data_IF_567840271415
#
_entry.id   IF_567840271415
#
_cell.length_a   1.000
_cell.length_b   1.000
_cell.length_c   1.000
_cell.angle_alpha   90.00
_cell.angle_beta   90.00
_cell.angle_gamma   90.00
#
_symmetry.space_group_name_H-M   'P 1'
#
loop_
_entity.id
_entity.type
_entity.pdbx_description
1 polymer ?
#
# COMPACT_ATOMS: atom_id res chain seq x y z
N UNK A 1 41.08 -16.02 -27.21
CA UNK A 1 40.59 -16.33 -26.29
C UNK A 1 40.06 -15.78 -25.10
N UNK A 2 40.72 -15.01 -24.34
CA UNK A 2 40.13 -14.57 -23.25
C UNK A 2 39.65 -13.04 -23.11
N UNK A 3 39.35 -12.67 -24.42
CA UNK A 3 38.39 -11.70 -24.73
C UNK A 3 36.78 -12.40 -25.29
N UNK A 4 36.92 -13.86 -24.99
CA UNK A 4 35.28 -14.13 -25.09
C UNK A 4 34.91 -14.67 -24.02
N UNK A 5 35.84 -14.92 -23.45
CA UNK A 5 34.86 -15.41 -21.54
C UNK A 5 34.72 -14.15 -21.06
N UNK A 6 35.70 -13.38 -21.12
CA UNK A 6 34.95 -11.64 -20.55
C UNK A 6 33.53 -11.60 -20.92
N UNK A 7 33.08 -11.33 -22.29
CA UNK A 7 31.76 -10.99 -22.72
C UNK A 7 30.70 -12.14 -22.26
N UNK A 8 31.02 -13.02 -22.27
CA UNK A 8 30.21 -13.78 -21.10
C UNK A 8 29.92 -14.20 -20.30
N UNK A 9 30.98 -13.67 -19.39
CA UNK A 9 30.60 -13.31 -18.33
C UNK A 9 30.12 -12.46 -18.01
N UNK A 10 30.12 -11.14 -18.52
CA UNK A 10 29.47 -9.90 -18.34
C UNK A 10 27.89 -9.68 -18.80
N UNK A 11 27.57 -10.76 -19.96
CA UNK A 11 26.32 -11.09 -20.47
C UNK A 11 25.63 -12.55 -19.01
N UNK A 12 26.00 -13.12 -18.51
CA UNK A 12 26.11 -13.82 -17.48
C UNK A 12 25.36 -12.98 -16.11
N UNK A 13 25.81 -12.03 -16.01
CA UNK A 13 25.99 -11.29 -14.66
C UNK A 13 24.78 -10.16 -14.75
N UNK A 14 24.76 -9.77 -16.92
CA UNK A 14 23.45 -9.14 -17.15
C UNK A 14 22.03 -9.83 -16.96
N UNK A 15 22.14 -10.67 -17.26
CA UNK A 15 20.89 -11.92 -17.12
C UNK A 15 20.70 -12.07 -15.95
N UNK A 16 21.42 -12.02 -15.04
CA UNK A 16 21.05 -12.36 -13.13
C UNK A 16 20.51 -11.18 -12.91
N UNK A 17 20.64 -9.93 -12.76
CA UNK A 17 20.33 -8.96 -12.61
C UNK A 17 18.34 -8.43 -13.14
N UNK A 18 18.20 -9.44 -14.04
CA UNK A 18 16.87 -9.20 -14.54
C UNK A 18 15.95 -10.15 -13.41
N UNK A 19 16.68 -10.83 -12.74
CA UNK A 19 15.93 -12.11 -12.25
C UNK A 19 15.15 -11.26 -11.00
N UNK A 20 15.55 -10.17 -9.94
CA UNK A 20 15.21 -10.05 -9.34
C UNK A 20 13.90 -9.08 -9.23
N UNK A 21 13.29 -8.76 -10.32
CA UNK A 21 12.23 -8.22 -10.30
C UNK A 21 10.96 -8.87 -9.44
N UNK A 22 11.63 -9.41 -7.80
CA UNK A 22 10.04 -10.03 -7.45
C UNK A 22 8.90 -8.91 -7.44
N UNK A 23 7.64 -10.10 -7.95
CA UNK A 23 6.16 -9.14 -8.08
C UNK A 23 5.88 -10.19 -6.80
N UNK A 24 5.99 -8.96 -5.95
CA UNK A 24 5.36 -8.62 -3.94
C UNK A 24 3.70 -9.39 -4.70
N UNK A 25 3.41 -10.92 -4.25
CA UNK A 25 2.04 -10.58 -4.57
C UNK A 25 1.71 -11.55 -3.46
N UNK A 26 0.71 -11.46 -2.83
CA UNK A 26 0.09 -11.86 -1.47
C UNK A 26 -0.74 -13.11 -1.59
N UNK A 27 -0.75 -14.14 -0.56
CA UNK A 27 -1.89 -15.25 -1.02
C UNK A 27 -3.18 -14.73 -0.16
N UNK A 28 -3.93 -14.97 -1.26
CA UNK A 28 -5.66 -15.10 -0.85
C UNK A 28 -6.13 -15.72 0.06
N UNK A 29 -5.65 -15.93 1.47
CA UNK A 29 -5.85 -16.94 3.01
C UNK A 29 -6.72 -15.48 3.76
N UNK A 30 -6.83 -16.12 4.78
CA UNK A 30 -7.15 -15.26 6.21
C UNK A 30 -7.78 -13.98 6.02
N UNK A 31 -7.18 -12.70 6.50
CA UNK A 31 -7.81 -11.34 6.19
C UNK A 31 -7.93 -11.09 5.05
N UNK A 32 -6.74 -11.55 4.18
CA UNK A 32 -6.59 -11.41 2.32
C UNK A 32 -7.89 -12.18 1.69
N UNK A 33 -8.43 -12.70 2.25
CA UNK A 33 -9.47 -13.67 1.49
C UNK A 33 -10.49 -13.06 0.54
N UNK A 34 -10.81 -11.54 1.07
CA UNK A 34 -11.91 -10.32 0.80
C UNK A 34 -10.82 -9.75 -0.12
N UNK A 35 -9.59 -9.75 -0.20
CA UNK A 35 -8.49 -8.15 -0.72
C UNK A 35 -9.16 -8.34 -2.25
N UNK A 36 -9.17 -6.79 -2.63
CA UNK A 36 -9.29 -6.40 -3.78
C UNK A 36 -7.96 -6.75 -4.72
N UNK A 37 -7.38 -6.37 -4.45
CA UNK A 37 -6.12 -6.26 -5.13
C UNK A 37 -4.47 -7.26 -3.79
N UNK A 38 -4.18 -8.19 -4.57
CA UNK A 38 -3.17 -9.04 -3.97
C UNK A 38 -1.67 -9.07 -4.49
N UNK A 39 -1.68 -7.46 -5.14
CA UNK A 39 -0.38 -7.09 -5.90
C UNK A 39 0.01 -5.97 -5.54
N UNK A 40 0.89 -5.48 -5.77
CA UNK A 40 1.60 -4.01 -5.84
C UNK A 40 0.79 -3.83 -6.73
N UNK A 41 0.17 -2.56 -6.95
CA UNK A 41 -0.43 -1.91 -7.59
C UNK A 41 -0.18 0.10 -7.93
N UNK A 42 -0.38 0.24 -9.49
CA UNK A 42 -0.27 1.78 -9.44
C UNK A 42 -1.78 2.18 -9.97
N UNK A 43 -2.32 3.17 -9.27
CA UNK A 43 -3.74 4.02 -9.17
C UNK A 43 -3.18 4.88 -9.27
N UNK A 44 -4.44 5.76 -10.31
CA UNK A 44 -4.40 7.17 -10.82
C UNK A 44 -3.75 8.06 -11.57
N UNK A 45 -3.96 9.03 -11.81
CA UNK A 45 -3.53 10.35 -12.45
C UNK A 45 -3.35 11.56 -11.46
N UNK A 46 -2.22 11.89 -12.05
CA UNK A 46 -2.21 13.14 -11.16
C UNK A 46 -1.02 14.02 -10.92
N UNK A 47 -0.04 14.67 -10.14
CA UNK A 47 1.10 15.45 -10.18
C UNK A 47 1.95 14.56 -9.05
N UNK A 48 1.30 14.88 -7.70
CA UNK A 48 1.97 13.73 -6.69
C UNK A 48 1.75 12.34 -6.70
N UNK A 49 2.69 11.56 -6.06
CA UNK A 49 2.65 10.50 -6.26
C UNK A 49 3.06 10.19 -4.73
N UNK A 50 2.12 9.40 -4.24
CA UNK A 50 2.38 8.79 -3.49
C UNK A 50 2.26 6.89 -3.31
N UNK A 51 3.10 6.54 -1.99
CA UNK A 51 3.15 4.92 -1.58
C UNK A 51 2.27 4.66 -0.21
N UNK A 52 1.80 3.78 -0.18
CA UNK A 52 0.40 3.59 0.89
C UNK A 52 0.54 2.01 0.82
N UNK A 53 1.29 1.74 1.99
CA UNK A 53 1.57 0.00 1.97
C UNK A 53 0.36 -0.57 3.38
N UNK A 54 -0.31 -0.91 2.34
CA UNK A 54 -1.65 -2.05 3.50
C UNK A 54 -0.96 -3.29 3.69
N UNK A 55 -0.96 -3.36 5.04
CA UNK A 55 -0.42 -4.55 6.14
C UNK A 55 -1.56 -4.90 6.63
N UNK A 56 -1.70 -6.51 6.45
CA UNK A 56 -2.74 -7.46 7.47
C UNK A 56 -1.81 -8.68 7.58
N UNK A 57 -1.80 -9.04 9.16
CA UNK A 57 -1.19 -10.44 9.43
C UNK A 57 0.28 -10.23 8.74
N UNK A 58 0.89 -11.26 8.45
CA UNK A 58 2.28 -10.90 7.91
C UNK A 58 2.44 -10.87 6.26
N UNK A 59 1.44 -10.41 5.34
CA UNK A 59 1.22 -10.09 4.42
C UNK A 59 1.33 -8.33 4.25
N UNK A 60 1.50 -8.03 3.18
CA UNK A 60 1.44 -6.31 2.46
C UNK A 60 1.46 -6.37 0.70
N UNK A 61 0.40 -5.17 0.18
CA UNK A 61 0.69 -4.67 -0.79
C UNK A 61 0.84 -3.37 -0.94
N UNK A 62 1.79 -2.98 -1.74
CA UNK A 62 2.13 -1.35 -1.69
C UNK A 62 1.02 -0.65 -3.06
N UNK A 63 0.25 0.26 -3.05
CA UNK A 63 -0.45 1.50 -3.36
C UNK A 63 0.80 2.58 -4.24
N UNK A 64 1.01 2.56 -5.64
CA UNK A 64 1.88 4.04 -5.86
C UNK A 64 0.52 5.04 -6.62
N UNK A 65 0.00 5.76 -5.51
CA UNK A 65 -0.98 6.32 -6.36
C UNK A 65 -0.59 7.55 -6.57
N UNK A 66 -0.99 8.25 -7.96
CA UNK A 66 -1.20 9.24 -8.49
C UNK A 66 -2.07 10.18 -8.64
N UNK A 67 -2.15 11.73 -7.50
CA UNK A 67 -3.51 11.76 -7.51
C UNK A 67 -3.03 13.80 -7.20
N UNK A 68 -3.59 14.18 -7.51
CA UNK A 68 -3.98 15.67 -7.51
C UNK A 68 -5.29 16.25 -6.15
N UNK A 69 -5.27 15.17 -5.51
CA UNK A 69 -5.92 15.51 -4.31
C UNK A 69 -5.71 16.21 -2.89
N UNK A 70 -6.04 16.90 -1.88
CA UNK A 70 -5.39 17.35 -1.17
C UNK A 70 -5.03 16.45 -0.23
N UNK A 71 -6.22 15.41 0.38
CA UNK A 71 -5.66 14.62 0.85
C UNK A 71 -6.05 13.04 1.08
N UNK A 72 -4.86 12.66 1.69
CA UNK A 72 -4.97 10.51 1.81
C UNK A 72 -6.25 10.05 1.58
N UNK A 73 -7.08 10.41 2.45
CA UNK A 73 -8.71 10.13 2.71
C UNK A 73 -9.54 9.97 1.03
N UNK A 74 -9.19 11.33 0.77
CA UNK A 74 -10.13 11.92 -0.80
C UNK A 74 -8.93 10.73 -1.80
N UNK A 75 -7.72 10.72 -1.52
CA UNK A 75 -7.52 10.08 -2.54
C UNK A 75 -7.63 8.63 -2.86
N UNK A 76 -7.53 7.70 -1.53
CA UNK A 76 -7.92 6.30 -1.45
C UNK A 76 -9.36 6.10 -1.25
N UNK A 77 -10.36 7.01 -1.32
CA UNK A 77 -11.68 7.06 -1.50
C UNK A 77 -12.11 7.13 -2.89
N UNK A 78 -11.41 8.19 -3.46
CA UNK A 78 -11.72 7.94 -5.31
C UNK A 78 -11.36 6.40 -5.62
N UNK A 79 -10.72 5.67 -5.40
CA UNK A 79 -10.29 4.31 -5.98
C UNK A 79 -10.63 3.22 -5.02
N UNK A 80 -11.51 3.92 -4.17
CA UNK A 80 -12.23 2.71 -3.81
C UNK A 80 -11.69 1.74 -2.60
N UNK A 81 -10.21 1.97 -2.20
CA UNK A 81 -9.27 1.43 -1.47
C UNK A 81 -9.80 1.66 0.16
N UNK A 82 -10.97 2.45 0.74
CA UNK A 82 -11.17 2.13 1.90
C UNK A 82 -12.78 2.51 1.73
N UNK A 83 -13.12 2.24 2.82
CA UNK A 83 -14.86 2.64 3.84
C UNK A 83 -14.58 2.51 5.18
N UNK A 84 -15.60 2.96 5.64
CA UNK A 84 -15.85 3.67 6.87
C UNK A 84 -17.32 4.42 6.97
N UNK A 85 -17.45 4.91 8.44
CA UNK A 85 -18.17 5.41 8.82
C UNK A 85 -17.81 6.74 9.47
N UNK A 86 -18.87 8.01 8.98
CA UNK A 86 -18.36 9.61 9.53
C UNK A 86 -18.43 9.24 11.13
N UNK A 87 -17.63 9.91 11.51
CA UNK A 87 -17.24 9.95 12.90
C UNK A 87 -17.06 11.39 13.53
N UNK A 88 -17.15 11.86 14.89
CA UNK A 88 -16.79 12.79 15.74
C UNK A 88 -15.23 13.25 15.12
N UNK A 89 -14.46 12.30 14.68
CA UNK A 89 -13.24 12.64 14.35
C UNK A 89 -12.61 12.53 12.82
N UNK A 90 -13.73 12.56 11.70
CA UNK A 90 -13.77 12.21 10.50
C UNK A 90 -13.92 11.30 10.48
N UNK A 91 -13.34 10.39 9.10
CA UNK A 91 -14.09 9.22 8.24
C UNK A 91 -13.29 7.94 9.85
N UNK A 92 -14.16 7.11 10.05
CA UNK A 92 -13.65 6.08 10.84
C UNK A 92 -13.09 4.49 9.85
N UNK A 93 -11.98 4.78 9.28
CA UNK A 93 -11.80 3.60 8.19
C UNK A 93 -12.11 1.98 8.83
N UNK A 94 -12.59 1.21 8.61
CA UNK A 94 -13.47 -0.06 8.56
C UNK A 94 -12.43 -0.95 7.56
N UNK A 95 -12.62 -0.53 6.21
CA UNK A 95 -12.18 -1.38 5.13
C UNK A 95 -11.22 -0.90 4.57
N UNK A 96 -9.97 -1.64 4.46
CA UNK A 96 -9.30 -1.13 3.57
C UNK A 96 -8.83 -2.63 2.60
N UNK A 97 -8.66 -1.60 1.19
CA UNK A 97 -8.45 -3.05 0.22
C UNK A 97 -9.17 -3.99 0.30
N UNK A 98 -10.40 -4.25 0.49
CA UNK A 98 -11.44 -5.15 1.11
C UNK A 98 -11.33 -5.84 2.17
N UNK A 99 -10.47 -5.65 2.66
CA UNK A 99 -10.11 -6.32 4.20
C UNK A 99 -10.55 -5.50 5.28
N UNK A 100 -11.64 -5.96 6.12
CA UNK A 100 -12.43 -5.30 7.35
C UNK A 100 -11.43 -5.59 8.66
N UNK A 101 -11.58 -4.34 9.63
CA UNK A 101 -10.91 -4.04 10.80
C UNK A 101 -11.91 -3.33 11.41
N UNK A 102 -12.79 -3.91 12.27
CA UNK A 102 -14.04 -3.58 12.57
C UNK A 102 -13.84 -3.59 14.47
N UNK A 103 -13.44 -3.03 15.45
CA UNK A 103 -13.06 -3.11 16.60
C UNK A 103 -13.72 -3.67 17.30
N UNK A 104 -15.62 -3.54 16.89
CA UNK A 104 -16.76 -3.52 17.92
C UNK A 104 -16.99 -5.44 17.37
N UNK A 105 -16.68 -5.51 16.32
CA UNK A 105 -16.81 -6.83 15.56
C UNK A 105 -15.99 -7.58 16.02
N UNK A 106 -14.58 -7.90 15.40
CA UNK A 106 -13.53 -8.21 15.45
C UNK A 106 -12.11 -8.29 16.06
N UNK A 107 -12.38 -6.93 16.91
CA UNK A 107 -11.07 -6.28 17.89
C UNK A 107 -10.06 -5.95 16.93
N UNK A 108 -9.98 -5.77 15.35
CA UNK A 108 -9.25 -4.77 14.72
C UNK A 108 -9.71 -3.56 14.50
N UNK A 109 -8.37 -3.11 13.90
CA UNK A 109 -8.85 -1.19 13.80
C UNK A 109 -7.63 -1.41 12.73
N UNK A 110 -7.50 -0.48 12.12
CA UNK A 110 -6.72 0.07 11.16
C UNK A 110 -5.75 1.11 11.82
N UNK A 111 -4.21 1.22 11.87
CA UNK A 111 -3.32 1.69 12.39
C UNK A 111 -3.25 2.37 11.22
N UNK A 112 -2.69 4.17 11.23
CA UNK A 112 -2.57 5.09 10.49
C UNK A 112 -0.86 5.37 10.48
N UNK A 113 -0.52 5.41 9.92
CA UNK A 113 1.32 6.08 10.17
C UNK A 113 2.11 6.39 8.41
N UNK A 114 2.85 7.05 9.04
CA UNK A 114 3.67 7.94 8.03
C UNK A 114 5.11 7.91 8.51
N UNK A 115 5.53 7.10 7.39
CA UNK A 115 7.46 7.12 7.61
C UNK A 115 7.31 5.98 9.07
N UNK A 116 6.70 5.64 9.05
CA UNK A 116 6.62 4.42 10.50
C UNK A 116 6.54 4.99 12.07
N UNK A 117 5.72 6.11 11.64
CA UNK A 117 5.55 7.27 13.07
C UNK A 117 3.63 7.18 13.23
N UNK A 118 2.60 6.51 14.21
CA UNK A 118 1.76 6.86 14.03
C UNK A 118 1.33 7.98 14.04
N UNK A 119 0.39 8.57 12.97
CA UNK A 119 -0.27 9.56 12.75
C UNK A 119 -1.59 9.83 13.98
N UNK A 120 -2.01 11.14 14.20
CA UNK A 120 -2.46 11.58 14.99
C UNK A 120 -3.66 12.49 14.76
N UNK A 121 -4.18 12.14 13.59
CA UNK A 121 -5.05 12.36 12.68
C UNK A 121 -5.30 11.35 11.73
N UNK A 122 -6.31 11.37 11.18
CA UNK A 122 -7.39 10.28 10.37
C UNK A 122 -7.07 10.47 9.10
N UNK A 123 -7.41 9.65 8.04
CA UNK A 123 -6.72 9.69 6.80
C UNK A 123 -7.33 10.88 5.73
N UNK A 124 -8.26 11.46 6.20
CA UNK A 124 -9.07 12.84 5.70
C UNK A 124 -9.04 13.95 6.16
N UNK A 125 -8.35 14.23 7.20
CA UNK A 125 -7.84 15.26 7.52
C UNK A 125 -6.21 15.35 7.26
N UNK A 126 -5.62 13.95 6.88
CA UNK A 126 -3.86 14.04 6.29
C UNK A 126 -3.80 14.77 5.11
N UNK A 127 -3.04 15.63 4.77
CA UNK A 127 -2.39 16.13 3.62
C UNK A 127 -1.71 15.99 3.21
N UNK A 128 -1.60 15.54 1.99
CA UNK A 128 -0.30 15.00 1.44
C UNK A 128 0.51 15.43 0.53
N UNK A 129 2.02 15.40 0.37
CA UNK A 129 2.47 16.00 -0.39
C UNK A 129 3.10 14.62 -1.21
N UNK A 130 3.90 15.15 -2.20
CA UNK A 130 4.65 13.94 -3.40
C UNK A 130 5.85 13.71 -2.95
N UNK A 131 5.97 12.23 -3.03
CA UNK A 131 7.04 11.64 -2.45
C UNK A 131 6.59 10.98 -1.02
N UNK A 132 5.74 11.08 -0.49
CA UNK A 132 5.45 10.88 0.82
C UNK A 132 4.74 9.32 0.94
N UNK A 133 5.11 8.54 2.28
CA UNK A 133 4.94 7.20 2.51
C UNK A 133 4.09 6.79 3.41
N UNK A 134 3.12 5.96 3.55
CA UNK A 134 1.88 6.01 4.25
C UNK A 134 2.23 4.41 4.63
N UNK A 135 1.08 3.75 5.56
CA UNK A 135 1.36 2.33 5.62
C UNK A 135 -0.03 2.52 6.70
N UNK A 136 -1.29 1.51 5.95
CA UNK A 136 -2.21 0.89 6.87
C UNK A 136 -2.12 -0.24 7.52
N UNK A 137 -1.83 -0.11 8.74
CA UNK A 137 -1.77 -1.58 9.53
C UNK A 137 -3.20 -2.18 9.64
N UNK A 138 -3.63 -3.18 10.13
CA UNK A 138 -4.63 -3.97 10.51
C UNK A 138 -3.95 -4.60 11.86
N UNK A 139 -4.34 -4.01 12.91
CA UNK A 139 -3.91 -4.41 14.03
C UNK A 139 -4.85 -4.32 15.49
N UNK A 140 -4.36 -5.10 16.32
CA UNK A 140 -5.31 -5.35 17.56
C UNK A 140 -5.29 -4.46 18.87
#
# INVERSE_FOLDING_TARGET
MKKILSVTSLLLTLVMLFALVSCNTVEKTGAWENATYLKDTELGKGEKTVEVEVVAEEQSVTFTIHTDKATLGEALLEHGLIAGEDGPFGLYVKTVNGILADYDVDGYYWGFYKNGEMMMVGVDSAAIADGEHYELKREK
#
